data_IF_199948973628
#
_entry.id   IF_199948973628
#
_cell.length_a   1.000
_cell.length_b   1.000
_cell.length_c   1.000
_cell.angle_alpha   90.00
_cell.angle_beta   90.00
_cell.angle_gamma   90.00
#
_symmetry.space_group_name_H-M   'P 1'
#
loop_
_entity.id
_entity.type
_entity.pdbx_description
1 polymer ?
#
# COMPACT_ATOMS: atom_id res chain seq x y z
N UNK A 1 2.96 27.38 -20.47
CA UNK A 1 1.97 26.56 -19.43
C UNK A 1 0.78 25.97 -20.74
N UNK A 2 0.95 25.14 -21.58
CA UNK A 2 0.20 24.51 -22.44
C UNK A 2 -1.13 24.14 -22.04
N UNK A 3 -1.97 24.73 -22.93
CA UNK A 3 -3.28 24.13 -22.97
C UNK A 3 -3.40 22.86 -23.93
N UNK A 4 -4.19 21.70 -22.96
CA UNK A 4 -5.06 20.66 -23.08
C UNK A 4 -5.90 21.06 -23.55
N UNK A 5 -6.10 20.06 -25.02
CA UNK A 5 -7.62 20.23 -25.54
C UNK A 5 -8.98 20.26 -24.55
N UNK A 6 -10.27 20.78 -24.41
CA UNK A 6 -11.22 20.40 -24.29
C UNK A 6 -11.89 19.37 -25.06
N UNK A 7 -11.49 18.89 -25.24
CA UNK A 7 -12.30 17.73 -26.71
C UNK A 7 -12.19 16.28 -26.37
N UNK A 8 -10.76 16.54 -25.21
CA UNK A 8 -10.60 15.38 -24.06
C UNK A 8 -11.58 14.36 -23.26
N UNK A 9 -12.80 15.80 -23.09
CA UNK A 9 -13.57 15.31 -21.62
C UNK A 9 -13.70 14.76 -20.77
N UNK A 10 -11.86 15.47 -19.84
CA UNK A 10 -11.37 15.50 -18.70
C UNK A 10 -11.98 16.97 -18.08
N UNK A 11 -12.10 16.55 -16.73
CA UNK A 11 -12.18 17.81 -16.23
C UNK A 11 -11.20 18.88 -16.24
N UNK A 12 -11.21 20.04 -16.28
CA UNK A 12 -10.28 20.95 -16.29
C UNK A 12 -9.01 20.76 -15.17
N UNK A 13 -9.42 20.61 -14.02
CA UNK A 13 -8.11 20.46 -13.15
C UNK A 13 -7.70 18.63 -13.52
N UNK A 14 -8.13 18.03 -14.59
CA UNK A 14 -7.51 17.03 -14.80
C UNK A 14 -7.00 17.52 -16.19
N UNK A 15 -7.28 18.33 -16.87
CA UNK A 15 -6.11 19.00 -18.04
C UNK A 15 -5.07 20.03 -17.63
N UNK A 16 -5.11 20.56 -16.54
CA UNK A 16 -4.50 21.52 -16.17
C UNK A 16 -3.15 20.16 -15.40
N UNK A 17 -3.57 19.42 -14.67
CA UNK A 17 -2.57 18.49 -14.30
C UNK A 17 -1.35 17.86 -15.74
N UNK A 18 -2.18 17.73 -16.42
CA UNK A 18 -1.79 16.67 -17.63
C UNK A 18 -0.77 17.76 -18.50
N UNK A 19 -1.24 19.48 -18.57
CA UNK A 19 -0.32 20.06 -19.04
C UNK A 19 1.15 20.17 -18.48
N UNK A 20 0.91 20.36 -16.48
CA UNK A 20 2.13 20.23 -15.49
C UNK A 20 2.82 19.11 -15.88
N UNK A 21 2.42 17.96 -15.73
CA UNK A 21 3.03 16.55 -16.21
C UNK A 21 4.00 16.54 -17.46
N UNK A 22 2.95 17.24 -18.51
CA UNK A 22 3.96 17.18 -19.68
C UNK A 22 4.73 18.05 -20.00
N UNK A 23 4.60 19.60 -19.48
CA UNK A 23 5.67 20.69 -19.34
C UNK A 23 6.99 19.56 -18.66
N UNK A 24 6.84 18.89 -17.42
CA UNK A 24 7.92 18.10 -16.35
C UNK A 24 8.10 16.94 -16.77
N UNK A 25 7.55 17.05 -18.77
CA UNK A 25 8.55 15.45 -18.98
C UNK A 25 9.42 16.19 -20.42
N UNK A 26 8.92 17.71 -20.90
CA UNK A 26 9.62 18.08 -21.66
C UNK A 26 10.87 18.95 -21.33
N UNK A 27 10.68 19.12 -20.40
CA UNK A 27 12.24 19.72 -19.18
C UNK A 27 12.81 19.09 -18.74
N UNK A 28 12.85 17.78 -19.14
CA UNK A 28 13.30 16.72 -18.56
C UNK A 28 13.40 16.10 -17.17
N UNK A 29 12.88 17.14 -16.13
CA UNK A 29 12.01 16.24 -14.72
C UNK A 29 11.63 15.04 -14.68
N UNK A 30 11.04 14.73 -15.38
CA UNK A 30 10.56 13.45 -15.70
C UNK A 30 10.84 12.37 -16.78
N UNK A 31 12.30 12.48 -16.87
CA UNK A 31 13.06 11.58 -17.59
C UNK A 31 13.32 9.96 -17.17
N UNK A 32 12.78 9.03 -17.99
CA UNK A 32 12.53 8.01 -17.17
C UNK A 32 13.73 7.30 -16.87
N UNK A 33 15.42 7.72 -17.54
CA UNK A 33 16.20 7.03 -17.40
C UNK A 33 17.17 7.42 -16.26
N UNK A 34 16.72 9.08 -16.05
CA UNK A 34 16.90 9.68 -15.07
C UNK A 34 16.96 9.12 -13.88
N UNK A 35 15.44 9.04 -13.55
CA UNK A 35 14.59 9.10 -12.29
C UNK A 35 14.99 7.78 -12.07
N UNK A 36 15.08 6.57 -13.10
CA UNK A 36 15.83 5.28 -12.33
C UNK A 36 17.17 4.93 -12.04
N UNK A 37 18.05 6.45 -12.19
CA UNK A 37 19.41 6.16 -11.93
C UNK A 37 19.60 6.91 -10.52
N UNK A 38 18.69 7.20 -9.87
CA UNK A 38 18.58 8.00 -8.27
C UNK A 38 18.59 7.35 -7.19
N UNK A 39 18.70 8.01 -6.20
CA UNK A 39 17.92 6.81 -5.12
C UNK A 39 16.48 6.61 -5.16
N UNK A 40 16.02 5.67 -5.07
CA UNK A 40 14.39 5.37 -4.52
C UNK A 40 13.40 6.66 -4.30
N UNK A 41 14.35 6.94 -2.92
CA UNK A 41 13.42 7.71 -2.03
C UNK A 41 13.54 9.30 -2.60
N UNK A 42 14.78 9.63 -3.62
CA UNK A 42 14.91 11.38 -4.14
C UNK A 42 14.35 11.38 -5.46
N UNK A 43 13.98 10.46 -6.03
CA UNK A 43 12.93 9.91 -7.34
C UNK A 43 12.07 10.40 -7.16
N UNK A 44 11.44 10.01 -5.67
CA UNK A 44 9.89 9.70 -5.67
C UNK A 44 9.51 11.44 -4.74
N UNK A 45 10.93 11.61 -4.14
CA UNK A 45 10.84 13.21 -3.37
C UNK A 45 10.82 14.28 -4.58
N UNK A 46 11.54 13.95 -5.87
CA UNK A 46 11.43 14.82 -6.94
C UNK A 46 10.09 15.07 -7.53
N UNK A 47 9.85 13.78 -7.92
CA UNK A 47 8.11 13.66 -8.91
C UNK A 47 7.26 14.36 -7.73
N UNK A 48 7.01 14.28 -6.27
CA UNK A 48 6.08 15.13 -5.39
C UNK A 48 6.36 16.38 -5.38
N UNK A 49 7.23 17.06 -5.62
CA UNK A 49 6.94 17.99 -6.15
C UNK A 49 6.25 19.22 -7.18
N UNK A 50 5.56 18.10 -8.17
CA UNK A 50 5.01 18.61 -9.06
C UNK A 50 3.34 18.74 -8.80
N UNK A 51 2.71 19.87 -8.92
CA UNK A 51 1.30 19.91 -8.48
C UNK A 51 0.27 19.30 -8.32
N UNK A 52 -0.34 18.67 -7.54
CA UNK A 52 -1.56 17.42 -7.79
C UNK A 52 -1.11 16.42 -8.09
N UNK A 53 0.28 16.03 -7.54
CA UNK A 53 0.74 14.57 -7.20
C UNK A 53 0.84 14.37 -5.83
N UNK A 54 0.27 13.07 -5.33
CA UNK A 54 0.27 12.90 -4.17
C UNK A 54 0.79 11.65 -4.17
N UNK A 55 1.44 11.56 -2.79
CA UNK A 55 2.06 10.19 -2.18
C UNK A 55 2.54 8.97 -2.99
N UNK A 56 1.10 8.69 -3.01
CA UNK A 56 0.53 7.29 -4.23
C UNK A 56 1.16 7.21 -6.22
N UNK A 57 1.00 8.72 -6.56
CA UNK A 57 0.87 8.75 -7.60
C UNK A 57 2.45 8.93 -7.85
N UNK A 58 3.56 9.56 -7.01
CA UNK A 58 4.53 9.83 -6.76
C UNK A 58 5.28 8.80 -6.49
N UNK A 59 5.09 7.48 -6.01
CA UNK A 59 5.53 6.27 -6.13
C UNK A 59 5.79 5.51 -7.23
N UNK A 60 4.21 5.44 -7.77
CA UNK A 60 3.69 4.88 -9.18
C UNK A 60 4.21 5.39 -10.29
N UNK A 61 4.35 6.45 -10.46
CA UNK A 61 5.02 7.40 -11.33
C UNK A 61 6.80 6.75 -11.63
N UNK A 62 7.27 6.54 -10.42
CA UNK A 62 8.94 6.49 -10.07
C UNK A 62 8.75 4.90 -9.96
N UNK A 63 7.82 3.87 -9.71
CA UNK A 63 8.19 2.60 -9.74
C UNK A 63 8.02 1.93 -10.96
N UNK A 64 6.32 2.47 -11.80
CA UNK A 64 5.94 1.64 -13.12
C UNK A 64 5.52 2.72 -14.11
N UNK A 65 5.94 4.21 -13.74
CA UNK A 65 6.18 4.76 -15.28
C UNK A 65 7.78 4.93 -15.91
N UNK A 66 8.50 5.34 -14.23
CA UNK A 66 9.93 5.15 -15.01
C UNK A 66 10.32 3.84 -14.59
N UNK A 67 10.32 3.03 -13.62
CA UNK A 67 10.57 1.72 -14.13
C UNK A 67 11.28 1.55 -13.40
N UNK A 68 11.92 2.70 -11.93
CA UNK A 68 12.67 1.96 -10.64
C UNK A 68 12.76 1.04 -10.21
N UNK A 69 13.33 0.08 -10.00
CA UNK A 69 13.06 -1.76 -9.55
C UNK A 69 13.21 -1.48 -8.48
N UNK A 70 13.65 -0.57 -7.84
CA UNK A 70 13.53 -0.45 -6.05
C UNK A 70 12.59 0.06 -5.25
N UNK A 71 11.56 0.79 -5.51
CA UNK A 71 10.71 1.38 -5.22
C UNK A 71 9.78 0.91 -4.20
N UNK A 72 9.34 0.92 -2.89
CA UNK A 72 7.71 0.13 -2.70
C UNK A 72 7.30 1.21 -1.98
N UNK A 73 5.46 1.37 -2.90
CA UNK A 73 4.75 1.82 -2.94
C UNK A 73 3.99 1.91 -1.68
N UNK A 74 4.91 2.43 -1.00
CA UNK A 74 3.64 2.39 0.74
C UNK A 74 2.75 3.11 1.08
N UNK A 75 2.06 4.34 0.00
CA UNK A 75 0.64 4.65 0.23
C UNK A 75 -0.59 3.65 -0.70
N UNK A 76 -0.21 2.52 -0.99
CA UNK A 76 -0.80 1.66 -2.22
C UNK A 76 -1.69 0.74 -1.00
N UNK A 77 -2.89 1.18 -0.57
CA UNK A 77 -4.07 0.28 0.25
C UNK A 77 -4.13 -0.84 -0.29
N UNK A 78 -4.33 -1.16 -1.69
CA UNK A 78 -4.71 -2.52 -2.02
C UNK A 78 -3.13 -3.65 -1.66
N UNK A 79 -2.32 -2.93 -2.40
CA UNK A 79 -1.06 -3.55 -2.14
C UNK A 79 -0.78 -4.22 -0.63
N UNK A 80 -1.27 -3.13 0.15
CA UNK A 80 -1.08 -3.05 1.86
C UNK A 80 -1.45 -4.15 2.40
N UNK A 81 -2.89 -3.97 1.72
CA UNK A 81 -4.09 -5.01 2.25
C UNK A 81 -3.81 -6.43 1.97
N UNK A 82 -3.43 -6.30 0.95
CA UNK A 82 -2.63 -7.94 -0.03
C UNK A 82 -1.12 -8.49 0.69
N UNK A 83 -0.99 -7.66 1.32
CA UNK A 83 0.49 -8.03 1.88
C UNK A 83 -0.02 -8.66 3.39
N UNK A 84 -0.94 -7.63 3.85
CA UNK A 84 -1.40 -8.42 5.34
C UNK A 84 -2.26 -9.49 5.13
N UNK A 85 -2.71 -9.79 4.31
CA UNK A 85 -3.17 -11.31 4.14
C UNK A 85 -2.13 -12.90 3.82
N UNK A 86 -0.45 -12.32 3.31
CA UNK A 86 0.31 -13.06 3.05
C UNK A 86 0.97 -13.47 4.35
N UNK A 87 1.91 -12.31 5.09
CA UNK A 87 2.37 -11.98 5.37
C UNK A 87 2.00 -11.75 7.18
N UNK A 88 2.48 -12.20 8.30
CA UNK A 88 2.46 -11.82 9.19
C UNK A 88 3.33 -10.91 9.97
N UNK A 89 3.65 -9.96 9.12
CA UNK A 89 4.63 -8.56 9.73
C UNK A 89 4.21 -7.16 9.05
N UNK A 90 4.93 -6.32 9.45
CA UNK A 90 4.87 -5.37 8.90
C UNK A 90 4.97 -5.29 7.49
N UNK A 91 4.11 -4.90 6.49
CA UNK A 91 4.41 -4.92 4.97
C UNK A 91 6.12 -3.98 4.38
N UNK A 92 6.27 -3.41 5.44
CA UNK A 92 7.75 -2.60 5.04
C UNK A 92 8.94 -3.05 5.11
N UNK A 93 8.84 -4.17 6.33
CA UNK A 93 10.08 -4.90 6.95
C UNK A 93 10.09 -6.46 5.59
N UNK A 94 8.24 -6.77 5.51
CA UNK A 94 8.58 -7.83 4.00
C UNK A 94 9.30 -7.33 2.78
N UNK A 95 9.09 -6.00 2.64
CA UNK A 95 9.76 -5.49 1.31
C UNK A 95 11.55 -5.35 1.49
N UNK A 96 11.79 -4.64 2.47
CA UNK A 96 13.16 -5.06 2.79
C UNK A 96 13.92 -6.30 2.40
N UNK A 97 13.20 -7.23 2.20
CA UNK A 97 14.08 -8.60 1.72
C UNK A 97 13.77 -8.13 0.11
N UNK A 98 13.43 -7.56 -0.19
CA UNK A 98 12.94 -7.82 -1.84
C UNK A 98 14.25 -6.52 -2.51
N UNK A 99 14.62 -6.24 -1.60
CA UNK A 99 15.79 -5.47 -2.46
C UNK A 99 16.84 -6.06 -3.54
N UNK A 100 17.51 -5.74 -4.58
CA UNK A 100 16.89 -4.55 -5.35
C UNK A 100 15.60 -4.44 -6.25
N UNK A 101 14.33 -5.22 -5.98
CA UNK A 101 13.39 -5.45 -7.01
C UNK A 101 12.28 -5.25 -6.07
N UNK A 102 12.41 -4.37 -5.13
CA UNK A 102 10.79 -4.24 -4.06
C UNK A 102 9.76 -3.72 -5.27
N UNK A 103 9.87 -3.12 -6.30
CA UNK A 103 8.65 -2.51 -7.37
C UNK A 103 8.01 -3.81 -7.89
N UNK A 104 8.80 -4.99 -8.25
CA UNK A 104 7.98 -6.09 -9.65
C UNK A 104 7.67 -7.27 -8.11
N UNK A 105 8.41 -7.12 -7.49
CA UNK A 105 7.60 -7.92 -5.52
C UNK A 105 6.13 -7.26 -5.96
N UNK A 106 6.39 -6.13 -5.67
CA UNK A 106 4.99 -5.16 -5.17
C UNK A 106 4.02 -5.09 -6.04
N UNK A 107 4.62 -4.83 -7.66
CA UNK A 107 3.69 -5.40 -9.18
C UNK A 107 3.10 -6.75 -8.55
N UNK A 108 3.48 -7.87 -8.61
CA UNK A 108 2.89 -8.98 -8.61
C UNK A 108 1.88 -9.08 -7.98
N UNK A 109 1.95 -8.51 -6.53
CA UNK A 109 1.32 -8.88 -5.08
C UNK A 109 0.21 -8.29 -5.23
N UNK A 110 0.23 -6.75 -6.07
CA UNK A 110 -0.66 -5.79 -5.85
C UNK A 110 -1.94 -6.93 -7.73
N UNK A 111 -1.26 -7.17 -8.70
CA UNK A 111 -2.19 -6.80 -9.39
C UNK A 111 -2.60 -8.17 -9.57
N UNK A 112 -1.73 -9.26 -8.49
CA UNK A 112 -2.53 -10.57 -8.06
C UNK A 112 -4.12 -10.22 -7.55
N UNK A 113 -4.06 -9.11 -6.74
CA UNK A 113 -4.92 -8.67 -5.86
C UNK A 113 -5.79 -8.69 -6.40
N UNK A 114 -5.55 -7.56 -7.73
CA UNK A 114 -6.86 -7.13 -8.56
C UNK A 114 -7.18 -8.08 -9.12
N UNK A 115 -6.84 -9.26 -9.83
CA UNK A 115 -7.41 -10.29 -10.46
C UNK A 115 -8.46 -11.27 -9.40
N UNK A 116 -7.99 -11.55 -7.92
CA UNK A 116 -8.58 -11.76 -7.43
C UNK A 116 -10.02 -11.16 -6.79
N UNK A 117 -10.43 -10.02 -7.76
CA UNK A 117 -11.35 -9.58 -7.29
C UNK A 117 -11.40 -8.45 -5.60
N UNK A 118 -10.23 -8.39 -5.48
CA UNK A 118 -10.06 -7.50 -4.37
C UNK A 118 -10.51 -6.31 -3.98
N UNK A 119 -10.98 -5.65 -5.23
CA UNK A 119 -10.96 -4.18 -5.71
C UNK A 119 -12.56 -4.01 -5.88
N UNK A 120 -13.46 -5.00 -5.09
CA UNK A 120 -14.72 -5.03 -5.67
C UNK A 120 -15.31 -4.70 -4.62
N UNK A 121 -14.68 -5.05 -3.22
CA UNK A 121 -15.52 -4.95 -2.07
C UNK A 121 -14.64 -4.37 -0.71
N UNK A 122 -14.99 -2.70 -0.43
CA UNK A 122 -14.74 -1.74 0.65
C UNK A 122 -14.94 -1.14 0.60
N UNK A 123 -16.28 -0.50 0.73
CA UNK A 123 -16.81 0.85 1.26
C UNK A 123 -18.86 0.46 1.54
N UNK A 124 -19.16 0.08 2.07
CA UNK A 124 -20.69 -0.90 2.36
C UNK A 124 -20.91 -1.42 2.99
N UNK A 125 -20.66 -1.48 4.59
CA UNK A 125 -21.07 -1.98 5.54
C UNK A 125 -21.51 -1.28 6.93
N UNK A 126 -22.86 -0.99 6.46
CA UNK A 126 -24.28 -0.08 7.07
C UNK A 126 -24.72 -1.45 8.20
N UNK A 127 -24.73 -1.51 9.01
CA UNK A 127 -25.91 -2.03 9.98
C UNK A 127 -25.93 -3.49 10.13
N UNK A 128 -25.83 -3.96 11.67
CA UNK A 128 -26.16 -4.65 12.32
C UNK A 128 -26.57 -4.55 13.71
N UNK A 129 -27.78 -3.58 14.05
CA UNK A 129 -28.50 -3.00 15.09
C UNK A 129 -28.26 -4.39 15.92
N UNK A 130 -28.03 -3.88 17.15
CA UNK A 130 -27.93 -4.68 18.60
C UNK A 130 -29.12 -4.08 19.03
N UNK A 131 -30.62 -4.36 19.20
CA UNK A 131 -30.88 -4.00 20.34
C UNK A 131 -31.02 -4.44 21.46
N UNK A 132 -31.43 -3.67 22.58
CA UNK A 132 -30.58 -3.70 24.20
C UNK A 132 -31.55 -5.40 24.57
N UNK A 133 -30.94 -5.38 25.38
CA UNK A 133 -31.05 -6.95 26.67
C UNK A 133 -30.54 -5.85 28.13
N UNK A 134 -32.19 -5.58 28.84
CA UNK A 134 -31.79 -5.02 30.35
C UNK A 134 -31.21 -6.55 31.31
N UNK A 135 -30.07 -6.44 31.94
CA UNK A 135 -30.02 -7.09 32.87
C UNK A 135 -29.20 -6.97 34.43
N UNK A 136 -29.87 -6.74 35.08
CA UNK A 136 -29.31 -6.24 36.51
C UNK A 136 -28.35 -7.39 37.36
N UNK A 137 -27.58 -6.40 37.76
CA UNK A 137 -26.53 -6.97 38.69
C UNK A 137 -26.18 -8.61 39.56
N UNK A 138 -24.78 -8.67 39.73
CA UNK A 138 -24.19 -9.14 41.01
C UNK A 138 -22.91 -9.21 40.93
N UNK A 139 -22.24 -8.47 41.88
CA UNK A 139 -20.70 -8.17 42.18
C UNK A 139 -20.60 -9.55 43.32
N UNK A 140 -19.27 -10.14 42.96
CA UNK A 140 -18.86 -10.52 44.68
C UNK A 140 -18.95 -12.11 45.02
N UNK A 141 -17.15 -12.14 44.99
CA UNK A 141 -16.76 -12.92 45.84
C UNK A 141 -16.34 -14.45 45.38
N UNK A 142 -15.32 -15.14 44.82
CA UNK A 142 -13.93 -15.17 45.83
C UNK A 142 -13.51 -16.35 46.28
N UNK A 143 -12.80 -16.72 46.06
CA UNK A 143 -11.72 -18.07 46.57
C UNK A 143 -12.17 -19.10 45.71
N UNK A 144 -10.61 -20.37 45.66
CA UNK A 144 -9.28 -20.55 45.89
C UNK A 144 -9.09 -21.78 45.36
N UNK A 145 -7.73 -22.27 45.36
CA UNK A 145 -6.85 -23.49 45.32
C UNK A 145 -6.66 -24.10 44.23
N UNK A 146 -5.63 -23.66 43.51
CA UNK A 146 -4.08 -24.42 43.34
C UNK A 146 -4.25 -25.92 43.33
N UNK A 147 -3.60 -26.27 41.94
CA UNK A 147 -2.88 -27.90 41.98
C UNK A 147 -2.29 -28.08 40.40
N UNK A 148 -0.76 -28.48 40.56
CA UNK A 148 -0.13 -29.35 39.99
C UNK A 148 0.23 -28.55 38.42
N UNK A 149 1.39 -28.22 38.35
CA UNK A 149 2.22 -29.01 37.33
C UNK A 149 2.22 -29.88 36.31
N UNK A 150 2.75 -30.04 35.37
CA UNK A 150 2.84 -30.70 33.99
C UNK A 150 3.68 -30.46 32.91
N UNK A 151 4.90 -30.66 33.57
CA UNK A 151 6.18 -30.38 32.35
C UNK A 151 5.98 -31.26 30.91
N UNK A 152 6.17 -30.59 30.13
CA UNK A 152 6.41 -31.03 28.49
C UNK A 152 6.80 -30.31 27.32
N UNK A 153 8.29 -30.98 27.50
CA UNK A 153 9.77 -30.34 26.50
C UNK A 153 9.39 -31.02 25.46
N UNK A 154 8.78 -30.70 24.17
CA UNK A 154 10.00 -30.82 23.17
C UNK A 154 9.56 -30.37 21.92
N UNK A 155 10.76 -29.33 21.23
CA UNK A 155 11.08 -29.82 19.72
C UNK A 155 10.19 -29.26 18.58
N UNK A 156 11.06 -28.16 18.21
CA UNK A 156 11.03 -27.43 16.82
C UNK A 156 10.61 -28.33 15.68
N UNK A 157 10.07 -27.97 14.95
CA UNK A 157 10.35 -28.22 13.45
C UNK A 157 10.05 -26.61 12.49
N UNK A 158 10.29 -26.32 11.52
CA UNK A 158 10.43 -25.41 10.32
C UNK A 158 9.90 -26.72 9.52
N UNK A 159 9.63 -25.75 8.12
CA UNK A 159 9.93 -26.25 7.12
C UNK A 159 9.79 -24.98 6.26
N UNK A 160 11.09 -25.25 5.37
CA UNK A 160 11.26 -23.55 4.79
C UNK A 160 10.03 -24.07 3.13
N UNK A 161 9.31 -23.38 3.14
CA UNK A 161 8.96 -23.28 1.55
C UNK A 161 8.46 -22.06 1.88
#
# INVERSE_FOLDING_TARGET
>A
MRAVSPATRLSAGKRERLAIVADAAESGLLDAAALRAMDPGDAVDLVRQLPGIGPLSAELIVARGAGHPDVFPAHDRLLLAAMADLYDRPPAEVAERWRPYRSWASFVIRFAAVLRGAGGRGAGGRGAGGRGVNGRGLNGRGVGKQGARGRGVTTTRHPLW
#
